data_IF_463696606180
#
_entry.id   IF_463696606180
#
_cell.length_a   1.000
_cell.length_b   1.000
_cell.length_c   1.000
_cell.angle_alpha   90.00
_cell.angle_beta   90.00
_cell.angle_gamma   90.00
#
_symmetry.space_group_name_H-M   'P 1'
#
loop_
_entity.id
_entity.type
_entity.pdbx_description
1 polymer ?
#
# COMPACT_ATOMS: atom_id res chain seq x y z
N UNK A 1 40.18 20.80 -21.66
CA UNK A 1 39.08 19.77 -22.49
C UNK A 1 37.77 20.08 -21.37
N UNK A 2 36.46 20.89 -22.78
CA UNK A 2 35.53 20.80 -21.79
C UNK A 2 35.04 20.08 -22.10
N UNK A 3 34.05 19.28 -20.18
CA UNK A 3 33.31 18.37 -20.29
C UNK A 3 31.78 18.20 -21.15
N UNK A 4 31.93 17.08 -22.09
CA UNK A 4 31.10 17.34 -23.03
C UNK A 4 29.79 16.08 -22.21
N UNK A 5 29.80 15.64 -21.42
CA UNK A 5 28.94 15.33 -20.42
C UNK A 5 27.70 16.06 -20.05
N UNK A 6 28.82 17.20 -19.42
CA UNK A 6 28.03 18.29 -18.81
C UNK A 6 27.34 19.54 -19.24
N UNK A 7 27.69 19.46 -20.78
CA UNK A 7 26.76 20.17 -21.73
C UNK A 7 25.40 19.30 -22.31
N UNK A 8 25.64 17.85 -22.29
CA UNK A 8 24.42 17.58 -22.81
C UNK A 8 23.85 16.86 -21.86
N UNK A 9 23.74 16.92 -20.72
CA UNK A 9 22.68 17.20 -19.57
C UNK A 9 22.06 18.12 -18.82
N UNK A 10 22.67 19.85 -19.91
CA UNK A 10 22.49 20.84 -19.33
C UNK A 10 21.35 21.08 -19.93
N UNK A 11 21.84 20.31 -21.86
CA UNK A 11 20.60 20.70 -22.60
C UNK A 11 18.82 19.50 -22.38
N UNK A 12 19.48 18.58 -21.98
CA UNK A 12 18.21 17.66 -21.51
C UNK A 12 17.42 17.88 -20.59
N UNK A 13 17.93 18.99 -20.03
CA UNK A 13 17.70 19.57 -18.75
C UNK A 13 16.42 20.92 -19.23
N UNK A 14 17.21 21.49 -20.04
CA UNK A 14 16.62 22.98 -20.50
C UNK A 14 15.74 22.80 -21.29
N UNK A 15 15.63 21.21 -22.11
CA UNK A 15 14.59 20.90 -23.43
C UNK A 15 13.23 20.42 -22.14
N UNK A 16 13.61 19.95 -21.34
CA UNK A 16 12.47 19.16 -19.97
C UNK A 16 11.59 20.41 -19.57
N UNK A 17 12.63 21.77 -18.96
CA UNK A 17 11.66 22.52 -18.59
C UNK A 17 11.29 23.82 -19.49
N UNK A 18 11.46 23.76 -20.73
CA UNK A 18 10.87 24.42 -21.90
C UNK A 18 9.55 23.63 -22.09
N UNK A 19 9.68 22.05 -22.51
CA UNK A 19 8.58 21.38 -22.63
C UNK A 19 7.31 22.01 -21.70
N UNK A 20 7.47 21.72 -20.56
CA UNK A 20 6.49 21.75 -19.31
C UNK A 20 6.08 23.49 -19.45
N UNK A 21 7.02 24.19 -19.40
CA UNK A 21 6.92 25.61 -19.59
C UNK A 21 5.58 25.96 -21.22
N UNK A 22 5.61 25.31 -22.12
CA UNK A 22 5.21 25.33 -23.48
C UNK A 22 3.87 24.71 -22.84
N UNK A 23 3.61 23.15 -22.18
CA UNK A 23 2.19 22.86 -21.62
C UNK A 23 1.67 23.79 -20.92
N UNK A 24 1.86 24.19 -20.09
CA UNK A 24 1.56 25.79 -19.00
C UNK A 24 0.63 26.62 -19.94
N UNK A 25 1.62 27.01 -20.69
CA UNK A 25 1.14 28.45 -21.49
C UNK A 25 -0.33 28.35 -22.14
N UNK A 26 -0.53 27.01 -22.59
CA UNK A 26 -1.90 26.32 -23.44
C UNK A 26 -3.08 26.80 -22.77
N UNK A 27 -3.38 26.98 -21.62
CA UNK A 27 -4.23 27.68 -20.99
C UNK A 27 -5.01 28.62 -20.58
N UNK A 28 -5.52 29.67 -21.86
CA UNK A 28 -6.21 30.35 -22.01
C UNK A 28 -7.64 30.29 -21.19
N UNK A 29 -7.66 30.15 -20.27
CA UNK A 29 -8.93 30.13 -19.45
C UNK A 29 -9.14 30.21 -18.11
N UNK A 30 -8.01 30.95 -17.28
CA UNK A 30 -7.84 31.11 -15.93
C UNK A 30 -8.48 32.59 -15.28
N UNK A 31 -8.72 33.52 -16.61
CA UNK A 31 -9.13 34.85 -16.80
C UNK A 31 -10.64 35.01 -16.33
N UNK A 32 -11.92 34.07 -16.66
CA UNK A 32 -12.93 33.71 -16.61
C UNK A 32 -13.31 32.79 -15.45
N UNK A 33 -12.57 32.15 -14.66
CA UNK A 33 -12.98 31.41 -13.20
C UNK A 33 -12.87 32.42 -12.53
N UNK A 34 -11.62 33.62 -12.17
CA UNK A 34 -11.53 34.40 -11.08
C UNK A 34 -12.30 35.64 -10.96
N UNK A 35 -13.47 35.87 -12.44
CA UNK A 35 -14.31 37.02 -11.92
C UNK A 35 -15.70 36.08 -11.40
N UNK A 36 -15.83 35.38 -11.44
CA UNK A 36 -16.73 34.49 -10.86
C UNK A 36 -16.68 33.97 -9.35
N UNK A 37 -15.88 34.18 -9.01
CA UNK A 37 -15.09 33.90 -7.47
C UNK A 37 -15.64 35.29 -6.52
N UNK A 38 -14.79 36.02 -7.43
CA UNK A 38 -15.57 37.27 -6.81
C UNK A 38 -16.67 38.18 -7.13
N UNK A 39 -17.63 37.81 -7.80
CA UNK A 39 -19.03 38.10 -7.82
C UNK A 39 -19.79 37.23 -6.25
N UNK A 40 -19.20 36.09 -6.35
CA UNK A 40 -20.07 35.29 -5.02
C UNK A 40 -19.54 35.45 -4.30
N UNK A 41 -18.08 36.00 -3.70
CA UNK A 41 -18.30 36.61 -2.62
C UNK A 41 -18.80 38.23 -1.89
N UNK A 42 -19.19 38.66 -3.19
CA UNK A 42 -20.00 39.97 -2.66
C UNK A 42 -21.51 39.82 -2.56
N UNK A 43 -22.14 38.57 -2.92
CA UNK A 43 -23.52 38.17 -3.03
C UNK A 43 -23.73 37.55 -0.92
N UNK A 44 -22.62 37.15 -0.68
CA UNK A 44 -22.72 36.34 1.29
C UNK A 44 -22.62 37.71 1.97
N UNK A 45 -22.61 38.92 1.76
CA UNK A 45 -21.84 40.33 2.47
C UNK A 45 -23.15 41.39 2.47
N UNK A 46 -24.73 40.63 2.89
CA UNK A 46 -25.46 41.65 3.19
C UNK A 46 -26.39 41.20 4.09
N UNK A 47 -26.29 41.72 5.14
CA UNK A 47 -26.94 41.17 6.93
C UNK A 47 -28.80 41.15 6.68
N UNK A 48 -28.86 39.89 7.73
CA UNK A 48 -30.17 40.30 7.87
C UNK A 48 -30.68 40.97 9.24
N UNK A 49 -32.00 41.57 8.93
CA UNK A 49 -32.32 42.18 9.55
C UNK A 49 -32.92 41.94 11.11
N UNK A 50 -32.87 42.24 11.83
CA UNK A 50 -33.20 41.83 13.15
C UNK A 50 -34.76 42.10 13.78
N UNK A 51 -36.26 41.71 13.88
CA UNK A 51 -36.87 42.41 14.40
C UNK A 51 -36.97 42.32 15.82
N UNK A 52 -37.56 43.84 16.56
CA UNK A 52 -37.41 44.24 17.94
C UNK A 52 -38.17 42.95 18.47
N UNK A 53 -38.08 42.83 19.84
CA UNK A 53 -38.82 42.22 20.95
C UNK A 53 -38.75 43.24 22.18
N UNK A 54 -39.70 43.36 22.76
CA UNK A 54 -39.58 44.26 24.28
C UNK A 54 -39.16 43.58 25.28
N UNK A 55 -38.33 44.24 25.79
CA UNK A 55 -37.88 43.20 27.58
C UNK A 55 -38.92 43.48 28.61
N UNK A 56 -39.19 42.52 29.02
CA UNK A 56 -39.99 42.08 29.91
C UNK A 56 -38.93 41.27 31.06
N UNK A 57 -38.72 41.98 32.15
CA UNK A 57 -37.70 41.91 33.44
C UNK A 57 -37.96 40.72 34.28
N UNK A 58 -37.20 39.69 33.95
CA UNK A 58 -37.40 38.22 34.57
C UNK A 58 -36.44 38.50 35.33
N UNK A 59 -36.69 38.64 36.93
CA UNK A 59 -35.19 38.27 38.43
C UNK A 59 -35.09 36.63 38.34
N UNK A 60 -33.52 36.60 37.89
CA UNK A 60 -32.87 35.64 38.08
C UNK A 60 -33.51 34.75 39.74
N UNK A 61 -33.34 33.69 39.95
CA UNK A 61 -33.08 33.00 41.17
C UNK A 61 -32.55 32.36 41.63
N UNK A 62 -31.82 33.15 43.14
CA UNK A 62 -30.78 32.56 43.32
C UNK A 62 -30.38 31.21 42.87
N UNK A 63 -29.13 30.65 42.95
CA UNK A 63 -28.74 29.45 42.46
C UNK A 63 -28.52 29.16 43.70
N UNK A 64 -29.25 27.62 43.85
CA UNK A 64 -29.01 26.50 44.50
C UNK A 64 -27.96 25.65 44.25
N UNK A 65 -26.89 26.06 45.04
CA UNK A 65 -25.45 25.03 44.63
C UNK A 65 -25.42 23.62 46.17
N UNK A 66 -26.14 22.54 46.14
CA UNK A 66 -26.00 21.70 46.75
C UNK A 66 -24.49 21.20 46.86
N UNK A 67 -23.96 21.44 47.86
CA UNK A 67 -22.34 21.59 48.61
C UNK A 67 -21.86 20.00 48.69
N UNK A 68 -22.39 19.12 47.70
CA UNK A 68 -21.74 17.47 47.97
C UNK A 68 -20.15 17.53 47.44
N UNK A 69 -19.23 17.35 48.13
CA UNK A 69 -17.83 16.94 47.90
C UNK A 69 -17.77 15.69 47.58
N UNK A 70 -17.86 15.31 46.20
CA UNK A 70 -17.63 13.72 45.31
C UNK A 70 -16.23 14.04 45.64
N UNK A 71 -15.82 13.02 46.40
CA UNK A 71 -14.33 12.58 46.42
C UNK A 71 -14.63 11.89 44.63
N UNK A 72 -13.55 12.06 44.33
CA UNK A 72 -13.05 11.55 43.03
C UNK A 72 -12.93 10.11 43.27
N UNK A 73 -13.36 9.24 42.57
CA UNK A 73 -13.71 8.01 42.28
C UNK A 73 -12.05 7.36 42.23
N UNK A 74 -11.17 6.51 43.12
CA UNK A 74 -9.80 6.21 42.37
C UNK A 74 -10.23 5.70 40.75
N UNK A 75 -9.19 6.56 40.41
CA UNK A 75 -9.46 6.19 38.73
C UNK A 75 -8.73 5.31 38.81
N UNK A 76 -9.61 3.65 38.47
CA UNK A 76 -9.35 2.25 37.96
C UNK A 76 -8.00 2.42 37.56
N UNK A 77 -6.68 1.81 38.13
CA UNK A 77 -5.89 1.36 37.24
C UNK A 77 -5.82 0.20 36.95
N UNK A 78 -6.31 0.14 35.89
CA UNK A 78 -6.34 -0.86 34.65
C UNK A 78 -4.87 -1.04 34.55
N UNK A 79 -4.43 -1.69 35.49
CA UNK A 79 -2.89 -2.43 35.16
C UNK A 79 -3.17 -3.07 33.40
N UNK A 80 -2.46 -2.03 32.33
CA UNK A 80 -2.46 -2.44 31.21
C UNK A 80 -1.40 -3.15 31.64
N UNK A 81 -2.28 -4.48 30.74
CA UNK A 81 -0.91 -5.94 30.72
C UNK A 81 0.13 -5.42 29.89
N UNK A 82 1.06 -5.34 30.30
CA UNK A 82 2.00 -5.29 29.61
C UNK A 82 2.67 -6.00 28.58
N UNK A 83 2.57 -5.57 27.63
CA UNK A 83 2.29 -6.51 26.40
C UNK A 83 3.04 -7.93 26.39
N UNK A 84 2.96 -8.96 27.40
CA UNK A 84 4.00 -10.07 27.48
C UNK A 84 4.49 -9.93 26.15
N UNK A 85 5.95 -9.64 25.87
CA UNK A 85 6.96 -9.55 24.66
C UNK A 85 6.93 -10.57 24.32
N UNK A 86 5.88 -10.66 23.03
CA UNK A 86 5.44 -12.23 22.55
C UNK A 86 6.68 -12.18 21.48
N UNK A 87 8.00 -12.71 21.58
CA UNK A 87 8.36 -13.09 20.59
C UNK A 87 8.62 -14.60 20.41
N UNK A 88 8.20 -14.25 18.69
CA UNK A 88 7.77 -15.50 18.15
C UNK A 88 8.61 -15.53 16.87
N UNK A 89 9.42 -16.36 16.43
CA UNK A 89 9.91 -17.32 14.60
C UNK A 89 8.88 -18.14 14.73
N UNK A 90 8.27 -18.05 13.36
CA UNK A 90 7.36 -18.87 12.56
C UNK A 90 7.30 -19.20 10.98
N UNK A 91 7.47 -20.11 10.67
CA UNK A 91 7.70 -20.07 9.24
C UNK A 91 6.13 -19.68 8.36
N UNK A 92 6.01 -19.28 7.21
CA UNK A 92 5.15 -18.92 6.63
C UNK A 92 4.28 -19.17 5.21
N UNK A 93 5.37 -19.03 4.41
CA UNK A 93 5.50 -20.17 2.92
C UNK A 93 6.64 -20.77 3.15
N UNK A 94 6.24 -22.20 3.41
CA UNK A 94 7.02 -23.66 3.25
C UNK A 94 6.99 -24.66 1.91
N UNK A 95 7.84 -25.08 1.46
CA UNK A 95 7.46 -26.18 0.46
C UNK A 95 7.70 -27.83 1.43
N UNK A 96 7.65 -28.85 0.56
CA UNK A 96 8.45 -30.30 1.04
C UNK A 96 9.82 -30.35 2.02
N UNK A 97 11.07 -28.63 1.31
CA UNK A 97 12.34 -29.12 1.44
C UNK A 97 12.78 -28.11 2.12
N UNK A 98 12.41 -26.96 1.72
CA UNK A 98 12.39 -25.72 2.51
C UNK A 98 11.53 -24.35 3.00
N UNK A 99 12.25 -23.76 3.83
CA UNK A 99 10.75 -22.47 4.11
C UNK A 99 11.56 -21.54 3.32
N UNK A 100 10.52 -20.71 2.69
CA UNK A 100 10.39 -19.33 1.36
C UNK A 100 10.09 -18.77 2.19
N UNK A 101 9.36 -18.31 3.28
CA UNK A 101 9.51 -16.69 4.03
C UNK A 101 9.24 -17.65 5.72
N UNK A 102 9.56 -16.80 6.94
CA UNK A 102 9.69 -16.61 8.43
C UNK A 102 8.89 -15.06 8.88
N UNK A 103 8.29 -15.40 9.51
CA UNK A 103 7.69 -14.23 10.57
C UNK A 103 8.72 -14.32 11.57
N UNK A 104 9.29 -13.13 12.39
CA UNK A 104 9.94 -13.04 13.56
C UNK A 104 9.03 -11.67 14.07
N UNK A 105 8.26 -11.70 14.99
CA UNK A 105 7.23 -11.18 16.10
C UNK A 105 7.91 -10.82 17.17
N UNK A 106 8.08 -9.51 17.26
CA UNK A 106 8.44 -8.95 18.80
C UNK A 106 7.59 -7.55 18.76
N UNK A 107 8.43 -6.21 18.95
CA UNK A 107 8.02 -5.21 19.19
C UNK A 107 7.46 -5.18 17.57
N UNK A 108 8.30 -5.22 16.75
CA UNK A 108 7.67 -5.46 15.43
C UNK A 108 7.81 -6.40 14.21
N UNK A 109 7.35 -6.53 13.35
CA UNK A 109 7.14 -7.57 12.39
C UNK A 109 8.29 -8.18 11.03
N UNK A 110 8.67 -8.49 11.81
CA UNK A 110 9.70 -8.95 10.42
C UNK A 110 9.68 -9.77 9.47
N UNK A 111 9.48 -9.80 8.07
CA UNK A 111 9.67 -10.68 7.63
C UNK A 111 10.72 -11.07 7.20
N UNK A 112 11.58 -12.18 6.43
CA UNK A 112 12.54 -12.77 6.60
C UNK A 112 12.09 -13.24 5.02
N UNK A 113 12.27 -13.09 3.69
CA UNK A 113 12.33 -14.30 2.67
C UNK A 113 14.03 -14.06 2.34
N UNK A 114 14.05 -15.26 1.27
CA UNK A 114 15.28 -15.80 0.60
C UNK A 114 16.02 -14.65 0.12
N UNK A 115 17.02 -14.28 0.36
CA UNK A 115 17.52 -12.92 -0.21
C UNK A 115 18.17 -13.65 -1.69
N UNK A 116 18.08 -13.22 -2.50
CA UNK A 116 19.27 -13.34 -4.00
C UNK A 116 20.19 -12.47 -4.16
N UNK A 117 21.24 -13.83 -4.42
CA UNK A 117 22.89 -13.10 -5.24
C UNK A 117 22.32 -12.22 -6.75
N UNK A 118 23.21 -11.30 -6.67
CA UNK A 118 23.25 -10.80 -8.23
C UNK A 118 22.88 -11.55 -9.36
N UNK A 119 23.68 -12.52 -9.31
CA UNK A 119 23.74 -14.25 -10.38
C UNK A 119 22.37 -14.28 -10.47
N UNK A 120 21.39 -14.83 -9.36
CA UNK A 120 19.99 -15.33 -9.07
C UNK A 120 19.34 -14.29 -9.58
N UNK A 121 19.14 -13.04 -9.45
CA UNK A 121 18.67 -11.85 -9.35
C UNK A 121 18.42 -11.86 -10.65
N UNK A 122 19.74 -11.62 -12.07
CA UNK A 122 20.09 -11.69 -13.37
C UNK A 122 18.70 -13.22 -14.01
N UNK A 123 19.49 -14.07 -13.21
CA UNK A 123 18.63 -15.46 -13.80
C UNK A 123 17.37 -15.22 -13.75
N UNK A 124 16.34 -15.11 -12.50
CA UNK A 124 15.23 -14.27 -12.47
C UNK A 124 14.79 -13.60 -13.21
N UNK A 125 14.99 -12.31 -13.64
CA UNK A 125 15.12 -11.72 -14.80
C UNK A 125 14.76 -12.26 -16.04
N UNK A 126 15.81 -12.60 -16.89
CA UNK A 126 15.86 -13.61 -17.91
C UNK A 126 14.71 -14.82 -17.82
N UNK A 127 14.04 -15.46 -16.73
CA UNK A 127 13.66 -15.92 -16.59
C UNK A 127 12.34 -15.52 -16.77
N UNK A 128 11.65 -14.17 -16.15
CA UNK A 128 10.68 -13.59 -15.90
C UNK A 128 10.37 -13.08 -17.65
N UNK A 129 11.28 -12.16 -18.13
CA UNK A 129 11.60 -11.99 -19.72
C UNK A 129 11.34 -13.06 -20.71
N UNK A 130 11.45 -14.26 -20.78
CA UNK A 130 11.48 -15.35 -21.39
C UNK A 130 9.84 -15.79 -21.37
N UNK A 131 9.30 -15.85 -20.10
CA UNK A 131 7.99 -16.19 -19.69
C UNK A 131 6.97 -15.07 -19.92
N UNK A 132 7.19 -13.99 -20.22
CA UNK A 132 6.36 -12.65 -20.24
C UNK A 132 5.23 -12.79 -21.11
N UNK A 133 5.12 -13.28 -22.29
CA UNK A 133 3.85 -13.61 -22.86
C UNK A 133 3.09 -14.70 -22.20
N UNK A 134 3.70 -15.96 -22.19
CA UNK A 134 2.91 -16.94 -20.91
C UNK A 134 2.47 -16.01 -19.71
N UNK A 135 3.28 -15.82 -19.11
CA UNK A 135 2.43 -14.88 -17.82
C UNK A 135 1.67 -14.51 -18.25
N UNK A 136 1.85 -13.58 -19.53
CA UNK A 136 0.79 -12.22 -19.99
C UNK A 136 -0.49 -13.37 -20.69
N UNK A 137 -0.92 -14.21 -21.13
CA UNK A 137 -2.26 -14.82 -21.83
C UNK A 137 -2.38 -15.87 -20.61
N UNK A 138 -1.79 -16.94 -20.08
CA UNK A 138 -1.91 -17.39 -18.82
C UNK A 138 -1.38 -17.57 -17.24
N UNK A 139 -1.45 -16.86 -16.39
CA UNK A 139 -0.42 -15.94 -15.36
C UNK A 139 -0.42 -17.76 -14.34
N UNK A 140 -2.02 -17.98 -14.27
CA UNK A 140 -2.03 -19.46 -13.84
C UNK A 140 -0.92 -20.79 -13.88
N UNK A 141 -0.51 -20.56 -15.36
CA UNK A 141 0.30 -21.91 -15.86
C UNK A 141 1.53 -21.85 -15.24
N UNK A 142 2.46 -21.34 -14.59
CA UNK A 142 3.31 -20.82 -14.04
C UNK A 142 3.67 -21.33 -12.52
N UNK A 143 2.02 -21.34 -11.80
CA UNK A 143 1.92 -22.20 -10.59
C UNK A 143 1.91 -23.93 -10.17
N UNK A 144 1.78 -24.55 -11.78
CA UNK A 144 2.36 -25.73 -11.93
C UNK A 144 3.85 -26.22 -11.46
N UNK A 145 4.30 -26.78 -10.61
CA UNK A 145 5.60 -26.97 -10.03
C UNK A 145 6.47 -27.38 -11.13
N UNK A 146 6.19 -28.85 -11.98
CA UNK A 146 7.19 -29.50 -13.31
C UNK A 146 7.07 -28.60 -14.29
N UNK A 147 6.11 -27.47 -14.41
CA UNK A 147 5.77 -26.65 -15.69
C UNK A 147 7.12 -25.67 -15.67
N UNK A 148 7.16 -25.31 -14.30
CA UNK A 148 7.76 -23.70 -14.25
C UNK A 148 9.35 -23.86 -14.07
N UNK A 149 9.75 -25.40 -13.23
CA UNK A 149 10.60 -25.99 -13.08
C UNK A 149 11.66 -26.18 -14.29
N UNK A 150 11.11 -27.05 -15.53
CA UNK A 150 11.38 -27.29 -16.33
C UNK A 150 11.62 -26.42 -17.13
N UNK A 151 11.19 -25.37 -17.54
CA UNK A 151 11.54 -24.35 -17.75
C UNK A 151 12.32 -23.34 -17.54
N UNK A 152 12.58 -23.12 -16.09
CA UNK A 152 14.50 -22.70 -15.56
C UNK A 152 15.60 -23.62 -15.29
N UNK A 153 14.83 -25.03 -15.37
CA UNK A 153 16.21 -25.83 -15.97
C UNK A 153 16.65 -25.97 -17.38
N UNK A 154 15.67 -25.55 -18.34
CA UNK A 154 16.11 -25.66 -19.63
C UNK A 154 16.94 -24.38 -20.07
N UNK A 155 16.30 -23.15 -19.58
CA UNK A 155 17.23 -21.74 -19.52
C UNK A 155 18.68 -21.73 -18.71
N UNK A 156 18.30 -22.10 -17.48
CA UNK A 156 20.13 -22.40 -17.31
C UNK A 156 20.77 -23.34 -18.00
N UNK A 157 20.50 -24.20 -18.65
CA UNK A 157 21.01 -25.00 -19.42
C UNK A 157 21.22 -24.03 -20.77
N UNK A 158 21.06 -23.59 -21.28
CA UNK A 158 20.86 -22.59 -22.74
C UNK A 158 22.05 -21.77 -22.26
N UNK A 159 22.08 -21.17 -21.27
CA UNK A 159 23.18 -20.27 -20.99
C UNK A 159 24.45 -20.60 -20.03
N UNK A 160 24.35 -21.86 -20.36
CA UNK A 160 25.45 -22.93 -19.16
C UNK A 160 25.85 -22.74 -17.74
N UNK A 161 24.81 -21.98 -17.13
CA UNK A 161 24.22 -21.56 -15.99
C UNK A 161 24.42 -22.99 -14.83
N UNK A 162 25.11 -23.34 -13.49
CA UNK A 162 24.98 -24.39 -13.09
C UNK A 162 24.36 -23.62 -11.38
N UNK A 163 23.36 -23.66 -11.04
CA UNK A 163 22.06 -23.61 -9.62
C UNK A 163 22.14 -24.64 -9.41
N UNK A 164 22.00 -24.53 -7.56
CA UNK A 164 21.77 -25.36 -6.86
C UNK A 164 20.00 -25.92 -7.08
N UNK A 165 19.35 -27.05 -6.33
CA UNK A 165 18.23 -26.91 -6.90
C UNK A 165 17.70 -25.76 -5.60
N UNK A 166 18.03 -25.15 -4.52
CA UNK A 166 17.89 -24.19 -3.63
C UNK A 166 17.24 -22.95 -4.41
N UNK A 167 18.07 -22.72 -4.73
CA UNK A 167 17.90 -21.62 -6.08
C UNK A 167 17.03 -21.40 -7.14
N UNK A 168 16.63 -23.09 -7.61
CA UNK A 168 15.35 -23.12 -7.99
C UNK A 168 14.30 -22.19 -7.43
N UNK A 169 14.13 -23.31 -6.63
CA UNK A 169 13.33 -22.81 -5.63
C UNK A 169 12.77 -21.70 -4.94
N UNK A 170 14.21 -20.81 -4.61
CA UNK A 170 14.03 -19.50 -4.50
C UNK A 170 13.36 -18.18 -5.74
N UNK A 171 13.57 -18.75 -6.75
CA UNK A 171 13.47 -18.54 -8.40
C UNK A 171 11.83 -18.54 -8.50
N UNK A 172 11.42 -19.44 -8.56
CA UNK A 172 10.28 -20.04 -8.56
C UNK A 172 9.59 -18.93 -7.53
N UNK A 173 10.04 -19.30 -6.54
CA UNK A 173 9.22 -18.53 -5.03
C UNK A 173 9.19 -16.90 -5.37
N UNK A 174 10.15 -16.29 -6.00
CA UNK A 174 10.05 -14.87 -6.42
C UNK A 174 9.51 -15.02 -7.97
N UNK A 175 8.83 -15.39 -8.61
CA UNK A 175 8.31 -15.42 -9.84
C UNK A 175 6.96 -15.45 -9.86
N UNK A 176 7.06 -16.74 -8.98
CA UNK A 176 5.16 -16.58 -8.57
C UNK A 176 4.23 -15.63 -7.74
N UNK A 177 5.06 -15.43 -7.12
CA UNK A 177 4.71 -14.16 -6.01
C UNK A 177 4.67 -12.65 -7.03
N UNK A 178 5.50 -12.58 -7.60
CA UNK A 178 5.54 -11.17 -8.29
C UNK A 178 4.26 -11.28 -9.58
N UNK A 179 4.44 -12.31 -9.80
CA UNK A 179 3.65 -12.43 -10.91
C UNK A 179 2.38 -13.26 -10.96
N UNK A 180 1.91 -13.75 -9.94
CA UNK A 180 0.30 -14.36 -10.11
C UNK A 180 0.18 -14.05 -8.31
N UNK A 181 1.16 -13.73 -7.63
CA UNK A 181 0.45 -12.95 -5.86
C UNK A 181 0.43 -11.98 -6.16
N UNK A 182 0.46 -11.37 -4.85
CA UNK A 182 0.68 -9.39 -4.23
C UNK A 182 1.80 -9.11 -4.55
N UNK A 183 2.74 -9.70 -4.42
CA UNK A 183 4.52 -9.34 -4.74
C UNK A 183 5.03 -9.41 -3.06
N UNK A 184 5.25 -8.03 -2.81
CA UNK A 184 5.89 -7.89 -1.64
C UNK A 184 4.94 -8.37 -0.33
N UNK A 185 3.87 -7.96 -0.74
CA UNK A 185 2.84 -8.15 0.33
C UNK A 185 2.04 -9.73 1.10
N UNK A 186 2.48 -10.43 -0.49
CA UNK A 186 2.33 -12.28 -0.32
C UNK A 186 2.26 -12.95 0.63
N UNK A 187 3.71 -12.79 1.39
CA UNK A 187 3.78 -13.19 2.65
C UNK A 187 3.06 -13.16 3.88
N UNK A 188 2.48 -11.58 3.79
CA UNK A 188 1.75 -10.75 5.15
C UNK A 188 0.27 -11.11 4.69
N UNK A 189 -0.36 -11.71 3.28
CA UNK A 189 -1.64 -11.85 3.22
C UNK A 189 -1.76 -13.94 3.44
N UNK A 190 -0.35 -14.56 2.97
CA UNK A 190 -0.40 -15.78 3.54
C UNK A 190 -0.34 -16.09 5.07
N UNK A 191 -0.22 -15.11 5.88
CA UNK A 191 0.25 -15.52 7.38
C UNK A 191 -1.52 -15.40 8.23
N UNK A 192 -1.14 -16.89 8.53
CA UNK A 192 -2.61 -17.00 9.43
C UNK A 192 -2.99 -16.10 10.83
N UNK A 193 -1.81 -15.36 11.41
CA UNK A 193 -2.21 -15.13 12.23
C UNK A 193 -1.89 -13.30 12.02
N UNK A 194 -1.94 -12.94 10.63
CA UNK A 194 -2.90 -11.16 10.55
C UNK A 194 -3.81 -11.03 10.27
N UNK A 195 -4.80 -10.31 11.29
CA UNK A 195 -6.64 -9.76 11.09
C UNK A 195 -6.31 -8.89 9.78
N UNK A 196 -5.85 -8.10 9.84
CA UNK A 196 -5.74 -6.71 8.73
C UNK A 196 -4.04 -6.58 8.54
N UNK A 197 -4.36 -5.96 6.97
CA UNK A 197 -2.57 -5.46 6.70
C UNK A 197 -3.18 -3.64 6.04
N UNK A 198 -2.93 -2.63 6.25
CA UNK A 198 -3.09 -1.01 5.77
C UNK A 198 -1.54 -0.62 5.49
N UNK A 199 -1.63 -0.20 4.14
CA UNK A 199 -0.42 0.44 3.31
C UNK A 199 -0.99 1.87 3.17
N UNK A 200 0.20 2.67 3.24
CA UNK A 200 0.62 3.76 2.59
C UNK A 200 1.39 3.90 2.24
N UNK A 201 1.98 4.95 1.74
CA UNK A 201 3.24 5.50 0.91
C UNK A 201 3.54 5.90 1.52
N UNK A 202 5.13 5.77 1.86
CA UNK A 202 6.48 5.80 2.14
C UNK A 202 6.36 5.86 3.33
N UNK A 203 5.64 5.27 4.31
CA UNK A 203 5.65 4.13 5.50
C UNK A 203 5.42 2.78 5.63
N UNK A 204 5.99 2.24 6.81
CA UNK A 204 5.91 0.79 7.00
C UNK A 204 4.84 0.33 6.86
N UNK A 205 4.17 -0.81 5.98
CA UNK A 205 3.39 -1.67 6.17
C UNK A 205 2.51 -2.11 7.22
N UNK A 206 1.42 -1.61 8.16
CA UNK A 206 0.78 -1.88 9.14
C UNK A 206 0.26 -2.78 9.02
N UNK A 207 0.50 -4.13 10.60
CA UNK A 207 -0.64 -4.79 9.98
C UNK A 207 -1.69 -5.38 11.63
N UNK A 208 -2.51 -5.51 11.64
CA UNK A 208 -3.21 -6.00 12.92
C UNK A 208 -2.86 -7.80 13.78
N UNK A 209 -1.96 -7.55 14.46
CA UNK A 209 -1.67 -9.35 14.36
C UNK A 209 -2.76 -9.49 15.71
N UNK A 210 -2.77 -11.08 15.30
CA UNK A 210 -4.32 -12.11 16.41
C UNK A 210 -3.64 -11.73 18.10
N UNK A 211 -2.65 -11.96 18.15
CA UNK A 211 -1.75 -11.43 19.47
C UNK A 211 -1.08 -10.84 19.77
N UNK A 212 -0.51 -10.22 19.07
CA UNK A 212 0.61 -9.31 19.71
C UNK A 212 -0.24 -8.09 19.15
N UNK A 213 -1.50 -7.62 18.68
CA UNK A 213 -1.74 -6.30 18.36
C UNK A 213 -1.42 -5.74 16.84
N UNK A 214 -1.30 -4.31 16.94
CA UNK A 214 -0.64 -3.72 16.19
C UNK A 214 0.82 -3.66 15.84
N UNK A 215 1.39 -3.91 14.64
CA UNK A 215 2.42 -3.67 14.14
C UNK A 215 3.05 -3.50 13.02
N UNK A 216 4.51 -2.65 13.05
CA UNK A 216 4.92 -2.14 12.02
C UNK A 216 5.82 -3.26 11.22
N UNK A 217 5.65 -3.68 10.04
CA UNK A 217 6.39 -4.17 9.66
C UNK A 217 7.89 -3.67 8.37
N UNK A 218 8.78 -4.45 7.98
CA UNK A 218 9.92 -3.83 7.43
C UNK A 218 10.05 -3.78 5.88
N UNK A 219 8.49 -4.18 5.77
CA UNK A 219 8.09 -3.53 4.17
C UNK A 219 7.86 -1.91 4.03
N UNK A 220 7.98 -1.66 2.35
CA UNK A 220 7.58 -0.36 2.43
C UNK A 220 7.20 0.08 0.97
N UNK A 221 6.28 0.66 0.71
CA UNK A 221 5.79 1.18 -1.16
C UNK A 221 6.81 2.73 -0.84
N UNK A 222 7.66 2.29 -1.65
CA UNK A 222 8.51 3.99 -2.19
C UNK A 222 8.08 5.38 -2.71
N UNK A 223 7.24 4.70 -3.83
CA UNK A 223 6.39 5.57 -4.84
C UNK A 223 5.26 5.09 -5.16
N UNK A 224 4.53 5.67 -5.93
CA UNK A 224 2.90 5.84 -5.54
C UNK A 224 2.89 5.02 -6.91
N UNK A 225 3.77 4.89 -7.74
CA UNK A 225 3.42 3.78 -8.85
C UNK A 225 3.73 2.75 -8.44
N UNK A 226 4.90 2.31 -7.61
CA UNK A 226 4.68 1.28 -6.77
C UNK A 226 2.99 0.45 -6.49
N UNK A 227 2.23 1.34 -5.28
CA UNK A 227 1.52 0.88 -4.57
C UNK A 227 0.12 0.87 -5.86
N UNK A 228 0.53 1.78 -6.71
CA UNK A 228 -0.68 1.67 -8.02
C UNK A 228 -0.46 0.58 -8.74
N UNK A 229 0.50 0.22 -9.21
CA UNK A 229 0.55 -1.43 -9.69
C UNK A 229 0.01 -2.33 -9.07
N UNK A 230 -0.23 -2.43 -7.61
CA UNK A 230 -0.68 -3.62 -6.51
C UNK A 230 -1.71 -3.07 -7.07
N UNK A 231 -2.68 -2.28 -6.90
CA UNK A 231 -4.08 -1.72 -6.49
C UNK A 231 -4.82 -1.98 -8.03
N UNK A 232 -4.08 -1.73 -9.32
CA UNK A 232 -4.16 -2.50 -10.71
C UNK A 232 -4.65 -4.05 -10.66
N UNK A 233 -3.23 -4.62 -10.05
CA UNK A 233 -2.96 -5.82 -10.11
C UNK A 233 -4.03 -7.01 -9.08
N UNK A 234 -4.31 -6.19 -8.05
CA UNK A 234 -5.72 -6.58 -7.52
C UNK A 234 -7.04 -6.50 -8.35
N UNK A 235 -7.55 -5.06 -8.74
CA UNK A 235 -8.31 -5.24 -9.68
C UNK A 235 -8.55 -5.96 -10.65
N UNK A 236 -7.36 -6.12 -11.54
CA UNK A 236 -7.35 -7.15 -12.38
C UNK A 236 -7.83 -8.70 -11.80
N UNK A 237 -7.45 -9.28 -10.71
CA UNK A 237 -7.79 -9.90 -9.82
C UNK A 237 -9.37 -10.30 -9.86
N UNK A 238 -10.18 -9.44 -9.21
CA UNK A 238 -11.41 -8.83 -9.01
C UNK A 238 -11.64 -9.05 -10.32
N UNK A 239 -11.60 -9.24 -11.49
CA UNK A 239 -12.21 -8.42 -12.69
C UNK A 239 -12.97 -7.05 -12.67
N UNK A 240 -12.68 -6.27 -11.76
CA UNK A 240 -12.65 -4.62 -11.74
C UNK A 240 -12.32 -3.94 -12.22
N UNK A 241 -12.65 -2.70 -12.80
CA UNK A 241 -12.06 -2.05 -13.33
C UNK A 241 -11.53 -0.46 -12.51
N UNK A 242 -10.20 0.01 -12.01
CA UNK A 242 -9.65 1.25 -11.48
C UNK A 242 -9.29 2.42 -12.47
N UNK A 243 -9.52 3.38 -11.62
CA UNK A 243 -9.04 4.71 -13.20
C UNK A 243 -8.97 5.86 -12.13
N UNK A 244 -8.27 6.17 -13.04
CA UNK A 244 -8.05 7.82 -12.25
C UNK A 244 -9.79 8.32 -11.86
N UNK A 245 -10.42 8.38 -12.58
CA UNK A 245 -12.22 8.54 -12.92
C UNK A 245 -12.88 7.60 -11.78
N UNK A 246 -12.23 6.40 -11.75
CA UNK A 246 -12.89 5.41 -10.62
C UNK A 246 -12.34 4.96 -9.95
N UNK A 247 -11.48 5.98 -8.58
CA UNK A 247 -9.87 5.39 -8.00
C UNK A 247 -10.03 4.13 -7.18
N UNK A 248 -11.56 4.42 -6.33
CA UNK A 248 -11.76 3.28 -5.60
C UNK A 248 -12.11 2.03 -6.22
N UNK A 249 -11.76 1.29 -5.11
CA UNK A 249 -11.87 -0.51 -5.31
C UNK A 249 -12.23 -1.28 -3.82
N UNK A 250 -13.21 -1.81 -4.27
CA UNK A 250 -14.08 -2.39 -3.01
C UNK A 250 -14.41 -4.04 -3.47
N UNK A 251 -13.67 -5.07 -2.85
CA UNK A 251 -13.92 -6.18 -3.53
C UNK A 251 -13.61 -7.38 -2.29
N UNK A 252 -13.45 -8.53 -2.49
CA UNK A 252 -13.35 -10.09 -1.80
C UNK A 252 -12.96 -10.83 -2.75
N UNK A 253 -11.62 -11.27 -1.83
CA UNK A 253 -11.22 -12.23 -2.66
C UNK A 253 -10.55 -13.45 -2.01
N UNK A 254 -11.43 -14.70 -2.14
CA UNK A 254 -11.13 -15.74 -1.27
C UNK A 254 -11.83 -15.17 -0.15
N UNK A 255 -11.20 -15.41 1.26
CA UNK A 255 -11.45 -15.23 2.76
C UNK A 255 -10.66 -13.72 3.17
N UNK A 256 -10.09 -12.61 1.79
CA UNK A 256 -9.62 -11.32 2.08
C UNK A 256 -10.82 -10.66 1.74
N UNK A 257 -10.75 -9.54 2.55
CA UNK A 257 -11.65 -8.10 1.99
C UNK A 257 -11.02 -6.87 1.47
N UNK A 258 -10.87 -6.37 0.62
CA UNK A 258 -10.06 -5.58 -0.02
C UNK A 258 -10.46 -4.15 -0.17
N UNK A 259 -10.38 -2.96 0.25
CA UNK A 259 -10.59 -1.55 -0.12
C UNK A 259 -9.15 -0.65 -0.54
N UNK A 260 -9.16 -0.33 -1.95
CA UNK A 260 -7.62 0.35 -2.11
C UNK A 260 -8.69 1.96 -2.53
N UNK A 261 -7.51 2.56 -2.52
CA UNK A 261 -7.92 4.13 -3.41
C UNK A 261 -6.15 4.30 -4.31
N UNK A 262 -6.69 4.32 -5.43
CA UNK A 262 -5.76 4.66 -6.34
C UNK A 262 -5.39 5.73 -6.47
N UNK A 263 -4.39 6.24 -6.49
CA UNK A 263 -3.31 7.63 -6.56
C UNK A 263 -3.99 8.51 -7.70
N UNK A 264 -4.98 9.61 -6.86
CA UNK A 264 -4.73 10.30 -7.89
C UNK A 264 -4.26 11.76 -7.19
N UNK A 265 -4.34 13.05 -8.37
CA UNK A 265 -4.20 14.45 -7.66
C UNK A 265 -4.74 14.45 -6.49
N UNK A 266 -5.78 14.03 -6.06
CA UNK A 266 -6.59 14.76 -4.77
C UNK A 266 -6.67 14.10 -4.09
N UNK A 267 -5.74 12.59 -3.71
CA UNK A 267 -6.08 11.53 -2.64
C UNK A 267 -4.35 10.28 -3.09
N UNK A 268 -3.63 10.11 -2.15
CA UNK A 268 -2.82 9.15 -1.67
C UNK A 268 -3.12 7.86 -2.17
N UNK A 269 -2.43 6.95 -2.51
CA UNK A 269 -2.77 5.92 -3.14
C UNK A 269 -2.84 5.02 -1.36
N UNK A 270 -3.63 4.56 -1.02
CA UNK A 270 -3.57 3.17 -0.03
C UNK A 270 -4.75 1.66 -0.07
N UNK A 271 -4.34 1.06 0.66
CA UNK A 271 -4.84 -0.44 0.71
C UNK A 271 -5.13 -0.83 2.12
N UNK A 272 -6.38 -1.29 2.29
CA UNK A 272 -6.88 -2.06 3.67
C UNK A 272 -7.30 -3.23 3.03
N UNK A 273 -6.56 -4.46 3.58
CA UNK A 273 -6.86 -6.01 3.37
C UNK A 273 -7.30 -6.17 4.68
N UNK A 274 -8.56 -6.82 4.88
CA UNK A 274 -8.87 -7.59 5.88
C UNK A 274 -9.60 -8.89 6.05
N UNK A 275 -9.25 -9.84 6.61
CA UNK A 275 -9.71 -10.92 6.45
C UNK A 275 -11.25 -11.11 6.92
N UNK A 276 -12.16 -12.17 6.10
CA UNK A 276 -12.90 -12.44 6.49
C UNK A 276 -13.17 -13.59 7.01
N UNK A 277 -13.83 -12.96 8.52
CA UNK A 277 -14.11 -14.34 9.29
C UNK A 277 -15.25 -14.66 9.42
N UNK A 278 -15.54 -16.54 8.70
CA UNK A 278 -16.96 -17.02 8.69
C UNK A 278 -17.09 -17.23 10.19
N UNK A 279 -18.54 -16.75 10.85
CA UNK A 279 -19.41 -16.38 12.36
C UNK A 279 -20.08 -18.12 11.58
#
# INVERSE_FOLDING_TARGET
MIDKDNILAKRILTFYINKRLKSSLKKHKIHKEFKDIQKLAKKITSKPKTPQIQATQFQTPQEYQPSIKLEPLPEPTLKQPSPELIHKKYPIITTSQFTLSTADVSDTYQLHEPKLTPIEKNILQEVRLSLKDLIQKNPYKITHHNFLEKRIKKLLKKNKLTVSEENIHKIKYYLIRDSVGYGKIESLICDNNIKTISISLQDPVLINHKIAGQLQTNIKFKTEQELNNLIRKIAKKAEQKVSKDTPILSTSINNIKIQATLGTELAEPKITISRIQNI
#
